data_IF_700821828363
#
_entry.id   IF_700821828363
#
_cell.length_a   1.000
_cell.length_b   1.000
_cell.length_c   1.000
_cell.angle_alpha   90.00
_cell.angle_beta   90.00
_cell.angle_gamma   90.00
#
_symmetry.space_group_name_H-M   'P 1'
#
loop_
_entity.id
_entity.type
_entity.pdbx_description
1 polymer ?
#
# COMPACT_ATOMS: atom_id res chain seq x y z
N UNK A 1 -19.96 -2.48 14.31
CA UNK A 1 -20.18 -1.38 13.25
C UNK A 1 -19.72 0.18 13.86
N UNK A 2 -19.14 0.65 13.44
CA UNK A 2 -18.43 1.97 13.50
C UNK A 2 -16.73 2.43 13.65
N UNK A 3 -16.62 1.88 12.31
CA UNK A 3 -14.59 2.09 12.54
C UNK A 3 -14.66 3.91 11.30
N UNK A 4 -15.84 4.39 11.41
CA UNK A 4 -15.40 5.76 10.75
C UNK A 4 -15.26 6.74 11.34
N UNK A 5 -14.11 6.48 12.77
CA UNK A 5 -13.75 7.49 13.30
C UNK A 5 -12.31 7.91 12.59
N UNK A 6 -12.53 8.59 11.31
CA UNK A 6 -12.15 9.35 10.22
C UNK A 6 -11.17 10.61 11.23
N UNK A 7 -9.69 10.05 11.28
CA UNK A 7 -8.93 10.53 12.43
C UNK A 7 -8.37 11.75 11.17
N UNK A 8 -9.36 13.18 11.65
CA UNK A 8 -8.56 13.53 11.05
C UNK A 8 -7.08 14.53 11.01
N UNK A 9 -6.41 13.61 10.22
CA UNK A 9 -5.20 13.94 9.93
C UNK A 9 -4.96 15.09 9.23
N UNK A 10 -3.95 16.18 9.53
CA UNK A 10 -3.86 17.34 8.74
C UNK A 10 -3.37 16.64 7.23
N UNK A 11 -3.64 17.15 6.33
CA UNK A 11 -3.82 16.22 4.84
C UNK A 11 -2.37 16.50 4.20
N UNK A 12 -1.69 17.92 4.94
CA UNK A 12 -0.34 18.12 4.79
C UNK A 12 0.58 17.10 5.60
N UNK A 13 0.33 16.48 6.32
CA UNK A 13 0.71 15.70 7.15
C UNK A 13 0.91 14.19 6.84
N UNK A 14 -0.26 13.54 5.84
CA UNK A 14 -0.39 13.04 5.08
C UNK A 14 0.67 13.37 3.57
N UNK A 15 0.60 13.87 3.38
CA UNK A 15 1.74 13.99 2.08
C UNK A 15 3.08 14.02 2.25
N UNK A 16 3.34 14.59 3.62
CA UNK A 16 4.73 14.25 4.02
C UNK A 16 5.32 12.90 4.47
N UNK A 17 4.42 11.84 4.97
CA UNK A 17 4.11 10.66 5.00
C UNK A 17 4.84 9.92 3.28
N UNK A 18 3.98 10.83 2.28
CA UNK A 18 3.79 10.27 1.01
C UNK A 18 4.89 9.95 0.45
N UNK A 19 5.66 11.32 0.54
CA UNK A 19 6.50 11.76 0.00
C UNK A 19 7.77 10.96 0.51
N UNK A 20 8.05 10.78 2.10
CA UNK A 20 9.08 10.18 3.02
C UNK A 20 9.25 8.28 2.31
N UNK A 21 7.59 8.11 2.36
CA UNK A 21 7.73 6.63 2.11
C UNK A 21 7.46 6.26 0.46
N UNK A 22 7.81 7.37 -0.70
CA UNK A 22 8.40 7.02 -1.83
C UNK A 22 9.46 7.06 -1.65
N UNK A 23 10.42 8.17 -1.22
CA UNK A 23 11.78 8.36 -0.41
C UNK A 23 12.57 7.23 -0.46
N UNK A 24 12.32 6.37 0.42
CA UNK A 24 12.57 5.25 1.29
C UNK A 24 12.32 4.15 0.39
N UNK A 25 11.24 4.21 -0.16
CA UNK A 25 11.48 2.90 -0.91
C UNK A 25 12.13 3.03 -2.61
N UNK A 26 12.17 3.96 -3.22
CA UNK A 26 13.51 4.79 -4.02
C UNK A 26 14.41 4.39 -3.91
N UNK A 27 15.11 4.53 -2.70
CA UNK A 27 16.67 4.37 -2.09
C UNK A 27 16.83 2.47 -1.54
N UNK A 28 15.98 2.07 -1.75
CA UNK A 28 15.67 0.58 -1.53
C UNK A 28 15.31 -0.11 0.39
N UNK A 29 14.88 1.49 0.66
CA UNK A 29 14.78 1.29 2.10
C UNK A 29 13.40 0.67 2.46
N UNK A 30 13.05 -0.25 1.89
CA UNK A 30 11.43 -0.99 1.80
C UNK A 30 11.06 -1.61 3.21
N UNK A 31 11.97 -1.28 4.00
CA UNK A 31 11.26 -2.16 5.56
C UNK A 31 10.87 -0.88 6.21
N UNK A 32 11.29 0.07 6.01
CA UNK A 32 11.04 1.22 6.91
C UNK A 32 10.70 2.62 5.78
N UNK A 33 9.54 2.44 4.54
CA UNK A 33 8.74 2.83 3.95
C UNK A 33 7.82 2.24 3.90
N UNK A 34 7.43 0.89 4.31
CA UNK A 34 6.14 0.58 5.22
C UNK A 34 5.40 0.80 6.29
N UNK A 35 5.57 1.44 6.74
CA UNK A 35 4.91 2.34 8.37
C UNK A 35 4.02 3.63 7.66
N UNK A 36 5.34 4.10 7.05
CA UNK A 36 4.86 5.27 6.48
C UNK A 36 3.58 5.17 5.39
N UNK A 37 3.41 3.95 4.36
CA UNK A 37 2.10 3.54 3.88
C UNK A 37 1.26 3.22 4.58
N UNK A 38 1.22 2.73 6.02
CA UNK A 38 0.15 2.26 7.00
C UNK A 38 -0.39 3.71 7.21
N UNK A 39 -0.06 4.74 7.69
CA UNK A 39 -0.73 5.54 8.10
C UNK A 39 -0.92 6.46 6.81
N UNK A 40 -0.47 6.54 5.81
CA UNK A 40 -1.33 7.02 4.64
C UNK A 40 -2.63 6.16 3.78
N UNK A 41 -2.34 5.04 4.57
CA UNK A 41 -3.72 4.23 4.45
C UNK A 41 -4.72 4.22 5.92
N UNK A 42 -4.52 4.38 6.62
CA UNK A 42 -5.37 4.83 7.77
C UNK A 42 -5.83 5.88 7.89
N UNK A 43 -5.04 7.22 7.19
CA UNK A 43 -6.04 8.22 6.80
C UNK A 43 -6.60 8.54 5.67
N UNK A 44 -6.65 7.61 4.58
CA UNK A 44 -7.38 7.80 3.59
C UNK A 44 -7.12 5.83 3.03
N UNK A 45 -7.99 5.30 3.64
CA UNK A 45 -8.64 3.74 3.11
C UNK A 45 -8.45 3.53 1.49
N UNK A 46 -8.73 4.50 0.85
CA UNK A 46 -9.30 5.04 -1.04
C UNK A 46 -8.18 4.99 -1.60
N UNK A 47 -6.88 5.40 -0.87
CA UNK A 47 -5.83 5.43 -1.54
C UNK A 47 -5.31 4.23 -2.23
N UNK A 48 -5.38 4.01 -3.44
CA UNK A 48 -5.24 2.72 -3.98
C UNK A 48 -3.55 3.00 -4.47
N UNK A 49 -3.27 3.87 -4.18
CA UNK A 49 -1.71 3.86 -4.63
C UNK A 49 -0.69 3.64 -3.45
N UNK A 50 -1.07 4.17 -2.31
CA UNK A 50 -0.31 4.14 -1.15
C UNK A 50 0.07 2.27 -0.98
N UNK A 51 -1.68 1.37 -1.25
CA UNK A 51 -1.87 0.20 -1.42
C UNK A 51 -0.63 -0.60 -2.55
N UNK A 52 -0.16 -0.58 -3.57
CA UNK A 52 0.68 -0.51 -4.49
C UNK A 52 1.97 -0.63 -4.20
N UNK A 53 1.98 0.69 -3.59
CA UNK A 53 3.49 1.05 -3.15
C UNK A 53 3.85 0.16 -2.20
N UNK A 54 2.70 0.23 -0.93
CA UNK A 54 3.29 -0.67 0.08
C UNK A 54 3.18 -2.07 -0.01
N UNK A 55 2.44 -2.58 -1.37
CA UNK A 55 2.80 -3.99 -1.76
C UNK A 55 4.39 -4.31 -2.30
N UNK A 56 4.37 -3.20 -3.20
CA UNK A 56 5.86 -3.39 -3.47
C UNK A 56 6.91 -3.70 -2.52
N UNK A 57 7.02 -2.81 -1.67
CA UNK A 57 8.55 -2.79 -0.65
C UNK A 57 8.07 -3.88 0.06
N UNK A 58 6.65 -4.58 0.26
CA UNK A 58 6.76 -5.76 1.25
C UNK A 58 6.90 -6.55 0.02
N UNK A 59 7.25 -6.96 -1.12
CA UNK A 59 7.57 -7.90 -1.88
C UNK A 59 9.01 -8.14 -2.00
N UNK A 60 9.59 -6.51 -1.94
CA UNK A 60 11.19 -6.58 -1.85
C UNK A 60 11.68 -6.86 -0.29
N UNK A 61 10.78 -7.05 0.81
CA UNK A 61 10.95 -7.64 2.56
C UNK A 61 10.80 -9.40 2.64
N UNK A 62 10.30 -9.85 1.12
CA UNK A 62 9.68 -11.08 1.63
C UNK A 62 8.37 -11.57 1.69
N UNK A 63 7.69 -10.46 2.16
CA UNK A 63 6.50 -10.32 2.77
C UNK A 63 5.40 -10.60 1.64
N UNK A 64 5.32 -11.65 1.13
CA UNK A 64 5.34 -11.97 -0.24
C UNK A 64 3.56 -12.22 0.02
N UNK A 65 2.69 -12.67 0.99
CA UNK A 65 1.11 -12.32 1.23
C UNK A 65 0.58 -11.69 1.21
N UNK A 66 0.89 -10.36 2.28
CA UNK A 66 0.78 -9.31 2.85
C UNK A 66 0.54 -8.75 1.43
N UNK A 67 1.94 -8.39 1.00
CA UNK A 67 2.06 -7.74 -0.41
C UNK A 67 1.02 -8.38 -1.75
N UNK A 68 0.73 -8.62 -1.77
CA UNK A 68 -0.15 -9.44 -2.63
C UNK A 68 -1.68 -9.11 -2.43
N UNK A 69 -1.92 -9.33 -1.42
CA UNK A 69 -3.09 -8.37 -0.55
C UNK A 69 -3.15 -6.91 -0.72
N UNK A 70 -2.55 -6.30 -0.82
CA UNK A 70 -2.05 -4.72 -0.92
C UNK A 70 -2.02 -5.02 -2.56
N UNK A 71 -1.94 -5.83 -3.68
CA UNK A 71 -2.48 -5.08 -5.22
C UNK A 71 -3.58 -5.45 -5.17
N UNK A 72 -3.93 -6.88 -4.41
CA UNK A 72 -5.31 -7.13 -4.75
C UNK A 72 -6.36 -6.10 -4.47
N UNK A 73 -6.22 -5.10 -3.09
CA UNK A 73 -6.98 -4.09 -2.74
C UNK A 73 -7.07 -3.10 -3.58
N UNK A 74 -5.70 -2.59 -3.76
CA UNK A 74 -5.14 -1.23 -4.85
C UNK A 74 -6.01 -1.49 -6.12
N UNK A 75 -6.38 -3.04 -6.80
CA UNK A 75 -7.27 -3.55 -8.26
C UNK A 75 -8.08 -3.24 -8.01
N UNK A 76 -9.14 -3.36 -6.47
CA UNK A 76 -10.34 -3.30 -5.86
C UNK A 76 -10.54 -1.87 -6.19
N UNK A 77 -9.46 -0.97 -5.49
CA UNK A 77 -10.09 0.53 -6.11
C UNK A 77 -10.05 1.34 -7.09
N UNK A 78 -9.14 0.73 -8.46
CA UNK A 78 -9.30 0.40 -9.48
C UNK A 78 -7.84 1.40 -9.88
N UNK A 79 -7.12 0.84 -8.94
CA UNK A 79 -5.61 1.40 -9.54
C UNK A 79 -5.27 -0.16 -10.33
N UNK A 80 -5.60 0.29 -11.77
CA UNK A 80 -5.03 -0.83 -12.93
C UNK A 80 -3.70 -1.15 -13.16
N UNK A 81 -2.67 -0.53 -12.95
CA UNK A 81 -1.28 -1.30 -12.42
C UNK A 81 -0.67 -2.09 -11.68
N UNK A 82 -1.95 -2.69 -10.72
CA UNK A 82 -1.89 -3.46 -9.44
C UNK A 82 -2.18 -5.24 -10.44
N UNK A 83 -3.25 -4.99 -11.52
CA UNK A 83 -3.40 -6.19 -12.36
C UNK A 83 -2.25 -6.98 -12.54
N UNK A 84 -1.26 -6.48 -13.10
CA UNK A 84 0.36 -7.33 -13.84
C UNK A 84 0.66 -7.86 -12.08
N UNK A 85 0.50 -6.86 -11.37
CA UNK A 85 1.34 -7.47 -9.69
C UNK A 85 0.39 -8.56 -9.44
N UNK A 86 -0.74 -8.61 -9.18
CA UNK A 86 -1.75 -9.69 -8.78
C UNK A 86 -1.17 -10.90 -9.72
N UNK A 87 -0.69 -11.01 -10.87
CA UNK A 87 -1.14 -11.31 -12.14
C UNK A 87 0.30 -12.61 -11.47
N UNK A 88 1.34 -11.88 -11.13
CA UNK A 88 2.54 -12.21 -10.82
C UNK A 88 2.52 -12.76 -10.01
N UNK A 89 2.32 -12.38 -8.84
CA UNK A 89 2.88 -12.74 -7.21
C UNK A 89 1.51 -12.75 -6.50
N UNK A 90 0.81 -13.05 -6.75
CA UNK A 90 -0.66 -13.49 -6.44
C UNK A 90 -0.92 -15.04 -6.20
N UNK A 91 -0.84 -16.29 -6.05
CA UNK A 91 -1.35 -17.59 -6.43
C UNK A 91 -2.64 -17.34 -6.81
N UNK A 92 -3.14 -17.74 -8.04
CA UNK A 92 -4.79 -17.90 -8.36
C UNK A 92 -5.77 -18.94 -7.17
N UNK A 93 -6.43 -18.26 -6.73
CA UNK A 93 -7.43 -19.26 -5.21
C UNK A 93 -7.70 -20.20 -5.95
N UNK A 94 -7.55 -21.38 -5.52
CA UNK A 94 -8.11 -22.61 -6.26
C UNK A 94 -9.38 -22.49 -6.14
N UNK A 95 -9.97 -22.56 -7.08
CA UNK A 95 -11.62 -22.99 -7.52
C UNK A 95 -11.78 -24.30 -6.85
#
# INVERSE_FOLDING_TARGET
>A
TDFNRVISIDPTFVQAYYNRAISKAIMGNHKESIPDYDIIIKADPSNAEAYYNRGISKMNVKEFKSGCDDFRKALELGYKPAEQMVNIYCPKENS
#
